data_IF_128293658298
#
_entry.id   IF_128293658298
#
_cell.length_a   1.000
_cell.length_b   1.000
_cell.length_c   1.000
_cell.angle_alpha   90.00
_cell.angle_beta   90.00
_cell.angle_gamma   90.00
#
_symmetry.space_group_name_H-M   'P 1'
#
loop_
_entity.id
_entity.type
_entity.pdbx_description
1 polymer ?
#
# COMPACT_ATOMS: atom_id res chain seq x y z
N UNK A 1 20.12 -0.07 -10.07
CA UNK A 1 21.40 -0.48 -10.65
C UNK A 1 22.17 -1.39 -9.56
N UNK A 2 22.08 -1.64 -8.41
CA UNK A 2 23.00 -2.68 -8.09
C UNK A 2 22.19 -3.74 -7.61
N UNK A 3 21.06 -3.79 -7.78
CA UNK A 3 20.15 -5.13 -7.15
C UNK A 3 19.66 -5.65 -8.75
N UNK A 4 20.67 -5.47 -10.03
CA UNK A 4 20.26 -5.74 -11.47
C UNK A 4 18.84 -6.03 -11.50
N UNK A 5 18.21 -4.67 -11.58
CA UNK A 5 16.66 -4.45 -12.02
C UNK A 5 16.57 -4.02 -12.94
N UNK A 6 15.49 -5.27 -13.89
CA UNK A 6 15.54 -5.37 -15.59
C UNK A 6 14.12 -4.14 -15.84
N UNK A 7 13.13 -4.52 -15.22
CA UNK A 7 12.03 -3.63 -15.32
C UNK A 7 11.37 -2.98 -13.46
N UNK A 8 10.73 -1.54 -14.06
CA UNK A 8 9.80 -1.34 -12.36
C UNK A 8 8.94 -2.40 -12.05
N UNK A 9 7.98 -3.33 -13.16
CA UNK A 9 7.59 -4.38 -12.56
C UNK A 9 8.07 -5.22 -11.42
N UNK A 10 9.14 -6.07 -11.81
CA UNK A 10 10.31 -6.32 -11.04
C UNK A 10 10.73 -5.47 -9.73
N UNK A 11 11.26 -4.60 -9.81
CA UNK A 11 11.24 -3.54 -8.95
C UNK A 11 10.00 -3.58 -7.95
N UNK A 12 9.24 -3.37 -8.20
CA UNK A 12 7.88 -3.32 -7.50
C UNK A 12 7.58 -4.96 -6.71
N UNK A 13 7.41 -5.92 -7.59
CA UNK A 13 7.65 -7.37 -6.99
C UNK A 13 8.48 -7.53 -5.78
N UNK A 14 9.74 -7.47 -5.71
CA UNK A 14 10.73 -7.98 -5.19
C UNK A 14 10.60 -6.17 -3.36
N UNK A 15 10.93 -5.29 -3.92
CA UNK A 15 10.21 -4.03 -3.36
C UNK A 15 9.45 -4.63 -2.11
N UNK A 16 8.48 -5.00 -2.69
CA UNK A 16 7.09 -5.35 -1.74
C UNK A 16 7.67 -6.61 -0.69
N UNK A 17 8.47 -7.74 -0.62
CA UNK A 17 9.16 -8.14 0.08
C UNK A 17 10.49 -7.72 0.73
N UNK A 18 11.07 -6.86 0.35
CA UNK A 18 12.30 -6.54 0.75
C UNK A 18 12.63 -5.17 0.96
N UNK A 19 11.69 -4.38 0.93
CA UNK A 19 11.83 -3.08 1.22
C UNK A 19 11.78 -2.50 2.44
N UNK A 20 13.00 -1.69 2.62
CA UNK A 20 13.48 -1.61 4.18
C UNK A 20 14.79 -2.44 4.46
N UNK A 21 14.74 -3.60 4.31
CA UNK A 21 15.95 -4.73 4.78
C UNK A 21 17.00 -3.98 3.79
N UNK A 22 17.97 -4.02 4.91
CA UNK A 22 19.77 -3.38 4.23
C UNK A 22 20.41 -4.70 3.79
N UNK A 23 19.40 -5.10 2.71
CA UNK A 23 20.07 -6.20 2.13
C UNK A 23 20.20 -6.04 0.88
N UNK A 24 21.31 -6.75 0.02
CA UNK A 24 21.49 -6.76 -1.29
C UNK A 24 20.76 -7.62 -1.73
N UNK A 25 19.71 -7.37 -2.88
CA UNK A 25 18.78 -8.98 -3.45
C UNK A 25 19.10 -8.61 -5.23
N UNK A 26 19.69 -9.88 -5.21
CA UNK A 26 19.62 -10.38 -6.96
C UNK A 26 18.61 -10.93 -7.58
N UNK A 27 17.65 -9.60 -8.06
CA UNK A 27 16.42 -9.50 -8.55
C UNK A 27 16.96 -10.71 -10.13
N UNK A 28 17.57 -11.36 -10.43
CA UNK A 28 17.74 -12.64 -11.49
C UNK A 28 17.30 -13.55 -11.26
N UNK A 29 17.38 -13.45 -10.10
CA UNK A 29 16.91 -15.10 -8.74
C UNK A 29 15.54 -14.88 -8.85
N UNK A 30 15.00 -16.30 -8.98
CA UNK A 30 13.30 -16.11 -8.32
C UNK A 30 13.06 -15.88 -7.14
N UNK A 31 11.90 -15.07 -7.02
CA UNK A 31 11.70 -13.87 -5.48
C UNK A 31 11.59 -15.24 -4.52
N UNK A 32 10.61 -16.48 -4.89
CA UNK A 32 10.68 -17.62 -4.01
C UNK A 32 11.29 -18.08 -3.25
N UNK A 33 12.92 -18.32 -4.05
CA UNK A 33 14.36 -18.75 -3.74
C UNK A 33 15.00 -17.44 -2.59
N UNK A 34 14.65 -16.09 -2.97
CA UNK A 34 15.23 -14.92 -2.19
C UNK A 34 14.46 -15.14 -0.93
N UNK A 35 13.52 -15.13 -1.05
CA UNK A 35 12.73 -15.46 0.18
C UNK A 35 13.01 -16.13 1.34
N UNK A 36 13.31 -17.59 0.61
CA UNK A 36 13.79 -18.90 1.97
C UNK A 36 14.71 -18.51 2.26
N UNK A 37 16.01 -18.11 1.31
CA UNK A 37 17.00 -18.08 1.71
C UNK A 37 17.45 -16.44 2.67
N UNK A 38 17.20 -15.25 2.56
CA UNK A 38 17.28 -14.65 3.37
C UNK A 38 15.74 -13.94 4.26
N UNK A 39 14.73 -14.60 4.22
CA UNK A 39 13.98 -14.69 5.07
C UNK A 39 13.55 -16.00 6.17
N UNK A 40 13.16 -16.70 5.57
CA UNK A 40 12.80 -18.13 6.04
C UNK A 40 13.82 -18.78 6.48
N UNK A 41 14.95 -19.24 5.83
CA UNK A 41 16.04 -19.55 6.77
C UNK A 41 16.79 -18.48 7.95
N UNK A 42 16.52 -17.15 8.13
CA UNK A 42 17.33 -16.69 8.92
C UNK A 42 16.18 -16.13 9.95
N UNK A 43 15.38 -16.76 9.62
CA UNK A 43 13.88 -16.49 10.65
C UNK A 43 14.34 -16.28 12.22
N UNK A 44 15.36 -16.43 13.13
CA UNK A 44 15.54 -16.51 14.29
C UNK A 44 16.06 -15.04 14.47
N UNK A 45 17.18 -14.53 13.57
CA UNK A 45 17.91 -13.42 13.54
C UNK A 45 16.63 -12.45 13.43
N UNK A 46 16.05 -12.33 12.24
CA UNK A 46 15.36 -11.87 12.02
C UNK A 46 13.90 -11.47 13.09
N UNK A 47 13.25 -12.44 13.57
CA UNK A 47 12.84 -12.43 14.83
C UNK A 47 13.14 -11.33 16.07
N UNK A 48 14.75 -11.71 16.47
CA UNK A 48 15.00 -10.60 17.32
C UNK A 48 15.34 -9.63 16.58
N UNK A 49 15.58 -9.07 15.88
CA UNK A 49 16.07 -7.97 15.18
C UNK A 49 14.46 -7.06 15.13
N UNK A 50 13.00 -7.70 14.58
CA UNK A 50 11.74 -7.23 14.93
C UNK A 50 11.23 -7.09 16.35
N UNK A 51 12.02 -7.98 16.91
CA UNK A 51 11.22 -7.73 18.54
C UNK A 51 12.00 -6.99 19.39
N UNK A 52 13.29 -6.76 18.96
CA UNK A 52 13.47 -5.19 19.66
C UNK A 52 13.14 -3.71 18.92
N UNK A 53 13.05 -4.16 17.73
CA UNK A 53 12.64 -2.95 16.82
C UNK A 53 10.68 -2.52 17.53
N UNK A 54 10.41 -3.41 17.31
CA UNK A 54 9.26 -3.63 18.04
C UNK A 54 8.39 -3.22 19.63
N UNK A 55 9.65 -3.61 20.59
CA UNK A 55 9.62 -3.76 21.57
C UNK A 55 9.18 -5.21 22.02
N UNK A 56 8.67 -5.88 21.56
CA UNK A 56 8.21 -7.23 21.43
C UNK A 56 7.30 -7.73 22.25
N UNK A 57 6.37 -6.85 22.66
CA UNK A 57 4.70 -7.08 23.12
C UNK A 57 4.26 -7.54 22.46
N UNK A 58 3.56 -8.47 22.96
CA UNK A 58 2.23 -9.25 22.21
C UNK A 58 1.32 -8.61 21.74
N UNK A 59 1.17 -7.53 22.47
CA UNK A 59 -0.54 -6.73 21.74
C UNK A 59 0.09 -6.08 20.43
N UNK A 60 1.27 -5.30 20.96
CA UNK A 60 2.00 -4.95 19.39
C UNK A 60 2.14 -5.77 18.33
N UNK A 61 2.70 -6.68 18.59
CA UNK A 61 2.50 -7.78 17.56
C UNK A 61 1.38 -8.24 17.03
N UNK A 62 0.26 -8.28 17.73
CA UNK A 62 -1.34 -8.45 17.57
C UNK A 62 -2.05 -7.55 16.36
N UNK A 63 -1.37 -6.28 16.99
CA UNK A 63 -2.00 -5.03 15.75
C UNK A 63 -1.15 -5.10 14.82
N UNK A 64 -0.07 -4.78 14.72
CA UNK A 64 0.29 -5.20 13.68
C UNK A 64 0.22 -5.87 12.26
N UNK A 65 0.15 -7.41 13.29
CA UNK A 65 -0.65 -8.57 12.14
C UNK A 65 -2.38 -8.25 11.69
N UNK A 66 -2.56 -7.53 12.48
CA UNK A 66 -4.11 -7.21 11.98
C UNK A 66 -3.88 -6.29 11.22
N UNK A 67 -3.13 -4.89 11.65
CA UNK A 67 -2.57 -4.22 9.75
C UNK A 67 -2.52 -4.79 9.26
N UNK A 68 -1.36 -5.59 8.80
CA UNK A 68 -1.00 -6.12 7.68
C UNK A 68 -2.04 -7.07 6.82
N UNK A 69 -2.80 -8.06 7.71
CA UNK A 69 -3.60 -8.90 7.07
C UNK A 69 -5.12 -8.17 6.93
N UNK A 70 -5.41 -7.10 7.27
CA UNK A 70 -6.68 -6.16 7.34
C UNK A 70 -6.96 -4.88 6.13
N UNK A 71 -8.02 -3.96 6.51
CA UNK A 71 -8.22 -2.75 5.68
C UNK A 71 -7.14 -1.57 6.38
N UNK A 72 -6.39 -1.87 7.14
CA UNK A 72 -5.62 -0.89 8.05
C UNK A 72 -6.47 0.00 8.62
N UNK A 73 -7.68 -0.37 8.64
CA UNK A 73 -8.59 0.71 9.87
C UNK A 73 -8.03 0.57 10.87
N UNK A 74 -7.70 1.24 11.81
CA UNK A 74 -7.72 1.34 13.61
C UNK A 74 -8.99 0.60 14.12
N UNK A 75 -9.89 0.74 14.11
CA UNK A 75 -11.10 -0.33 14.77
C UNK A 75 -11.02 -1.32 14.05
N UNK A 76 -10.88 -1.56 13.16
CA UNK A 76 -10.75 -3.15 12.40
C UNK A 76 -9.37 -4.08 13.23
N UNK A 77 -8.24 -2.85 13.05
CA UNK A 77 -6.84 -3.89 13.51
C UNK A 77 -6.67 -3.79 15.12
N UNK A 78 -7.40 -3.13 15.61
CA UNK A 78 -7.67 -3.38 17.01
C UNK A 78 -9.16 -4.55 17.45
N UNK A 79 -9.57 -4.43 16.55
CA UNK A 79 -10.69 -5.62 16.70
C UNK A 79 -10.25 -7.44 16.60
N UNK A 80 -9.03 -7.52 15.69
CA UNK A 80 -8.61 -8.65 14.94
C UNK A 80 -7.49 -8.70 16.01
N UNK A 81 -6.76 -7.83 16.58
CA UNK A 81 -6.35 -7.58 17.69
C UNK A 81 -6.84 -8.15 19.09
N UNK A 82 -7.87 -8.32 19.30
CA UNK A 82 -8.43 -8.50 20.63
C UNK A 82 -8.31 -7.59 21.66
N UNK A 83 -8.21 -6.18 21.24
CA UNK A 83 -7.96 -4.83 21.99
C UNK A 83 -8.75 -3.59 22.32
N UNK A 84 -9.07 -3.51 23.66
CA UNK A 84 -9.74 -2.40 23.92
C UNK A 84 -9.09 -1.01 22.35
N UNK A 85 -10.13 -0.06 22.54
CA UNK A 85 -9.70 1.00 21.57
C UNK A 85 -8.81 2.20 22.28
N UNK A 86 -8.95 1.60 23.77
CA UNK A 86 -7.79 2.15 24.34
C UNK A 86 -6.42 2.02 24.60
N UNK A 87 -6.35 0.44 24.92
CA UNK A 87 -4.81 -0.35 24.27
C UNK A 87 -4.14 -0.11 23.08
N UNK A 88 -5.19 -0.06 21.76
CA UNK A 88 -4.84 0.11 21.13
C UNK A 88 -4.28 1.64 20.67
N UNK A 89 -4.96 2.26 21.21
CA UNK A 89 -4.43 3.73 21.26
C UNK A 89 -2.61 4.04 21.14
N UNK A 90 -2.67 3.59 22.60
CA UNK A 90 -1.57 3.37 23.28
C UNK A 90 -0.45 2.64 22.76
N UNK A 91 -1.05 1.45 22.12
CA UNK A 91 0.11 0.76 21.46
C UNK A 91 0.40 1.33 20.04
N UNK A 92 -0.33 2.17 19.12
CA UNK A 92 0.05 2.17 17.94
C UNK A 92 0.22 3.62 18.00
N UNK A 93 0.82 4.64 19.46
CA UNK A 93 1.37 5.89 19.75
C UNK A 93 2.50 5.47 19.51
N UNK A 94 2.98 4.36 20.47
CA UNK A 94 4.38 3.52 20.47
C UNK A 94 5.05 3.00 19.33
N UNK A 95 4.25 2.82 18.70
CA UNK A 95 4.44 2.13 16.98
C UNK A 95 4.72 3.43 16.40
N UNK A 96 4.02 4.65 16.32
CA UNK A 96 4.54 5.40 15.69
C UNK A 96 5.68 6.39 16.63
N UNK A 97 5.74 6.44 17.25
CA UNK A 97 7.55 6.90 17.80
C UNK A 97 8.17 6.36 17.66
N UNK A 98 8.61 4.93 17.44
CA UNK A 98 9.39 4.22 16.90
C UNK A 98 9.28 4.20 15.64
N UNK A 99 8.76 4.84 14.68
CA UNK A 99 8.85 4.54 13.34
C UNK A 99 8.21 3.44 12.34
N UNK A 100 7.84 2.31 13.19
CA UNK A 100 7.49 1.28 12.32
C UNK A 100 5.99 1.56 11.79
N UNK A 101 5.28 2.36 12.13
CA UNK A 101 3.71 2.95 11.43
C UNK A 101 3.67 4.13 11.54
N UNK A 102 2.87 4.56 10.85
CA UNK A 102 2.09 5.86 10.38
C UNK A 102 1.01 5.82 10.79
N UNK A 103 -0.21 6.98 10.81
CA UNK A 103 -1.56 7.00 10.75
C UNK A 103 -1.99 8.24 9.65
N UNK A 104 -2.43 7.45 9.11
CA UNK A 104 -3.11 8.20 7.62
C UNK A 104 -4.78 8.38 7.81
N UNK A 105 -5.10 10.15 8.04
CA UNK A 105 -6.14 10.46 7.30
C UNK A 105 -7.14 10.88 6.78
N UNK A 106 -8.24 10.91 6.28
CA UNK A 106 -9.17 10.63 5.12
C UNK A 106 -9.19 12.37 4.74
N UNK A 107 -8.80 12.79 3.73
CA UNK A 107 -9.12 14.03 2.85
C UNK A 107 -10.55 14.44 2.86
N UNK A 108 -11.00 14.67 3.98
CA UNK A 108 -12.26 15.20 3.52
C UNK A 108 -12.32 16.35 3.55
N UNK A 109 -11.72 17.46 3.93
CA UNK A 109 -11.63 18.59 3.24
C UNK A 109 -11.51 18.92 1.84
N UNK A 110 -11.08 18.09 1.11
CA UNK A 110 -10.73 18.55 0.10
C UNK A 110 -12.42 18.30 -1.13
N UNK A 111 -13.32 17.22 -0.49
CA UNK A 111 -14.49 16.82 -0.95
C UNK A 111 -15.61 18.29 -0.08
N UNK A 112 -15.30 19.39 0.61
CA UNK A 112 -15.89 20.53 1.41
C UNK A 112 -17.12 19.33 2.21
N UNK A 113 -16.43 18.21 2.95
CA UNK A 113 -17.17 17.86 4.32
C UNK A 113 -16.42 18.46 5.32
N UNK A 114 -16.76 18.65 6.22
CA UNK A 114 -15.90 18.25 7.32
C UNK A 114 -15.59 17.24 8.53
N UNK A 115 -14.04 17.04 8.57
CA UNK A 115 -13.73 15.77 8.94
C UNK A 115 -15.00 15.08 9.93
N UNK A 116 -15.21 13.50 9.45
CA UNK A 116 -15.91 12.98 10.31
C UNK A 116 -14.82 12.09 11.13
N UNK A 117 -15.00 12.62 12.68
CA UNK A 117 -14.11 12.11 13.79
C UNK A 117 -14.49 10.16 14.00
N UNK A 118 -15.52 9.88 13.33
CA UNK A 118 -16.03 8.91 13.21
C UNK A 118 -15.46 7.79 12.12
N UNK A 119 -14.48 8.58 11.57
CA UNK A 119 -14.34 7.71 10.20
C UNK A 119 -12.88 7.29 10.75
N UNK A 120 -12.60 6.06 10.79
CA UNK A 120 -11.52 5.16 11.40
C UNK A 120 -9.78 5.53 10.68
N UNK A 121 -8.98 6.47 11.10
CA UNK A 121 -8.05 6.96 10.64
C UNK A 121 -7.16 4.74 9.73
N UNK A 122 -6.59 5.13 8.90
CA UNK A 122 -5.72 3.95 8.52
C UNK A 122 -4.41 4.22 8.54
N UNK A 123 -3.74 2.95 9.49
CA UNK A 123 -2.47 2.36 9.87
C UNK A 123 -1.69 1.99 8.73
N UNK A 124 -0.48 2.38 8.15
CA UNK A 124 0.23 2.12 7.60
C UNK A 124 2.29 1.64 7.85
N UNK A 125 2.23 0.72 7.58
CA UNK A 125 4.08 0.51 7.56
C UNK A 125 4.36 1.29 6.70
N UNK A 126 5.97 1.89 8.39
CA UNK A 126 6.62 2.61 7.13
C UNK A 126 7.69 1.78 6.30
N UNK A 127 7.77 0.43 6.37
CA UNK A 127 8.90 -0.42 5.51
C UNK A 127 7.87 -1.56 4.92
N UNK A 128 8.27 -1.73 3.59
CA UNK A 128 7.36 -2.87 2.93
C UNK A 128 7.42 -4.58 3.83
N UNK A 129 8.99 -4.33 4.16
CA UNK A 129 9.48 -6.03 4.76
C UNK A 129 8.47 -6.37 5.60
N UNK A 130 8.16 -4.94 7.01
CA UNK A 130 7.44 -5.14 8.23
C UNK A 130 6.09 -5.50 7.42
N UNK A 131 5.74 -5.19 7.00
CA UNK A 131 4.46 -5.53 6.63
C UNK A 131 4.63 -6.73 5.85
N UNK A 132 5.18 -7.32 5.38
CA UNK A 132 5.41 -8.71 4.79
C UNK A 132 5.91 -9.72 5.99
N UNK A 133 6.57 -8.90 6.98
CA UNK A 133 6.73 -9.67 7.59
C UNK A 133 5.37 -10.70 8.91
N UNK A 134 4.46 -9.35 9.52
CA UNK A 134 3.35 -9.50 10.06
C UNK A 134 2.31 -10.14 9.39
N UNK A 135 2.44 -10.00 7.65
CA UNK A 135 1.26 -10.32 6.68
C UNK A 135 1.83 -12.23 6.63
N UNK A 136 2.90 -12.37 6.51
CA UNK A 136 3.06 -14.01 5.70
C UNK A 136 3.98 -14.87 6.91
N UNK A 137 4.82 -13.93 8.37
CA UNK A 137 5.86 -14.62 8.70
C UNK A 137 5.06 -15.07 10.45
N UNK A 138 4.73 -13.86 10.68
CA UNK A 138 4.51 -13.67 11.80
C UNK A 138 3.31 -14.46 12.13
N UNK A 139 2.44 -15.09 11.59
CA UNK A 139 1.18 -15.74 11.30
C UNK A 139 1.36 -17.21 11.85
N UNK A 140 2.29 -17.98 10.89
CA UNK A 140 2.98 -19.08 10.94
C UNK A 140 3.75 -19.45 11.41
N UNK A 141 4.70 -18.84 12.22
CA UNK A 141 5.85 -19.00 12.59
C UNK A 141 6.63 -19.87 13.52
N UNK A 142 5.69 -20.95 13.80
CA UNK A 142 6.06 -22.57 14.10
C UNK A 142 6.37 -23.39 12.95
N UNK A 143 5.84 -22.94 12.34
CA UNK A 143 6.42 -24.12 11.00
C UNK A 143 7.49 -23.20 10.32
N UNK A 144 7.52 -22.30 10.47
CA UNK A 144 8.97 -21.64 10.13
C UNK A 144 10.10 -22.25 10.99
N UNK A 145 9.77 -21.91 12.17
CA UNK A 145 10.52 -21.91 13.28
C UNK A 145 11.23 -23.62 13.49
N UNK A 146 10.14 -24.15 12.30
CA UNK A 146 10.67 -26.01 12.47
C UNK A 146 11.51 -26.46 10.91
N UNK A 147 11.53 -25.26 10.22
CA UNK A 147 11.59 -25.31 8.71
C UNK A 147 10.58 -26.00 7.98
N UNK A 148 9.48 -26.04 8.29
CA UNK A 148 8.24 -26.33 7.16
C UNK A 148 7.83 -25.02 6.79
N UNK A 149 7.71 -25.07 5.45
CA UNK A 149 7.46 -23.54 4.55
C UNK A 149 6.17 -23.97 4.01
N UNK A 150 5.67 -24.79 3.72
CA UNK A 150 4.94 -25.77 2.82
C UNK A 150 3.60 -24.58 3.16
N UNK A 151 3.03 -24.03 4.49
CA UNK A 151 1.91 -23.06 4.99
C UNK A 151 2.59 -21.90 4.63
N UNK A 152 3.41 -21.53 4.40
CA UNK A 152 3.86 -19.84 4.20
C UNK A 152 3.79 -20.34 2.31
N UNK A 153 4.21 -21.14 1.16
CA UNK A 153 4.10 -21.16 0.08
C UNK A 153 2.53 -21.08 -0.31
N UNK A 154 1.45 -21.67 0.54
CA UNK A 154 0.30 -21.80 0.55
C UNK A 154 -0.28 -20.26 0.59
N UNK A 155 -0.20 -20.08 1.85
CA UNK A 155 -0.81 -18.40 2.06
C UNK A 155 0.38 -17.20 0.92
N UNK A 156 1.30 -17.14 0.40
CA UNK A 156 2.08 -16.53 -0.30
C UNK A 156 1.24 -16.32 -1.43
N UNK A 157 1.12 -17.21 -2.24
CA UNK A 157 0.80 -17.78 -3.56
C UNK A 157 -1.09 -17.14 -3.39
N UNK A 158 -1.54 -17.20 -2.54
CA UNK A 158 -3.07 -16.79 -2.60
C UNK A 158 -3.32 -15.64 -2.39
N UNK A 159 -2.14 -15.04 -1.48
CA UNK A 159 -2.57 -13.56 -1.53
C UNK A 159 -1.73 -12.36 -1.80
N UNK A 160 -0.24 -12.73 -2.27
CA UNK A 160 0.51 -12.14 -3.08
C UNK A 160 0.32 -10.85 -4.03
N UNK A 161 -0.50 -11.24 -4.77
CA UNK A 161 -1.69 -10.51 -6.06
C UNK A 161 -2.02 -9.40 -5.36
N UNK A 162 -2.79 -9.44 -4.06
CA UNK A 162 -3.55 -8.18 -3.23
C UNK A 162 -2.57 -7.44 -2.75
N UNK A 163 -1.81 -8.22 -2.17
CA UNK A 163 -0.73 -7.43 -0.76
C UNK A 163 -0.09 -6.61 -1.69
N UNK A 164 0.53 -6.86 -2.80
CA UNK A 164 1.35 -5.46 -4.29
C UNK A 164 0.34 -4.57 -4.12
N UNK A 165 -0.61 -4.54 -3.88
CA UNK A 165 -1.42 -3.28 -4.11
C UNK A 165 -1.51 -2.32 -3.48
N UNK A 166 -0.58 -2.09 -2.46
CA UNK A 166 -0.35 -1.06 -1.26
C UNK A 166 0.91 -0.36 -2.08
N UNK A 167 1.96 -1.28 -2.00
CA UNK A 167 3.33 -0.42 -2.75
C UNK A 167 2.98 0.32 -4.34
N UNK A 168 2.08 -0.14 -4.67
CA UNK A 168 1.97 0.04 -6.19
C UNK A 168 0.84 1.55 -6.00
N UNK A 169 0.13 1.82 -5.23
CA UNK A 169 -0.35 2.72 -4.65
C UNK A 169 0.70 4.07 -4.06
N UNK A 170 1.31 4.27 -3.33
CA UNK A 170 2.23 4.59 -2.51
C UNK A 170 3.04 5.12 -4.64
N UNK A 171 4.13 4.38 -5.26
CA UNK A 171 4.44 4.20 -6.47
C UNK A 171 3.36 5.31 -7.28
N UNK A 172 2.10 5.09 -7.05
CA UNK A 172 1.20 6.34 -7.86
C UNK A 172 1.09 7.44 -7.45
N UNK A 173 1.05 7.82 -6.19
CA UNK A 173 1.21 8.80 -5.56
C UNK A 173 2.39 9.31 -5.64
N UNK A 174 3.55 9.12 -5.36
CA UNK A 174 5.07 9.42 -6.41
C UNK A 174 4.96 10.01 -7.61
N UNK A 175 4.74 9.07 -8.65
CA UNK A 175 4.42 9.31 -9.92
C UNK A 175 3.29 10.37 -10.03
N UNK A 176 2.87 10.45 -9.48
CA UNK A 176 2.07 12.17 -9.14
C UNK A 176 2.39 13.38 -9.18
N UNK A 177 3.20 13.43 -8.12
CA UNK A 177 3.99 14.42 -7.66
C UNK A 177 4.60 15.17 -8.85
N UNK A 178 5.71 13.99 -9.10
CA UNK A 178 6.14 14.15 -10.21
C UNK A 178 5.43 14.45 -12.22
N UNK A 179 4.44 14.06 -12.14
CA UNK A 179 3.38 14.49 -12.84
C UNK A 179 2.87 15.91 -13.26
N UNK A 180 2.62 16.40 -11.73
CA UNK A 180 2.08 17.96 -12.09
C UNK A 180 3.44 18.22 -11.46
N UNK A 181 4.60 18.24 -11.92
CA UNK A 181 5.80 19.28 -11.22
C UNK A 181 5.70 20.96 -11.74
N UNK A 182 5.45 20.98 -12.84
CA UNK A 182 4.82 22.67 -13.72
C UNK A 182 3.79 22.92 -12.51
N UNK A 183 2.64 22.13 -12.12
CA UNK A 183 1.78 22.92 -11.05
C UNK A 183 1.74 21.96 -9.68
N UNK A 184 2.35 22.39 -9.04
CA UNK A 184 2.70 21.25 -7.92
C UNK A 184 1.52 21.08 -7.12
N UNK A 185 2.03 20.12 -6.41
CA UNK A 185 0.40 19.31 -5.37
C UNK A 185 0.84 20.03 -4.16
N UNK A 186 -0.61 20.84 -3.78
CA UNK A 186 -0.31 21.89 -2.54
C UNK A 186 -0.85 20.71 -1.07
N UNK A 187 -2.30 19.79 -1.43
CA UNK A 187 -2.39 19.34 -0.79
C UNK A 187 -2.60 17.75 -1.54
N UNK A 188 -2.16 16.76 -0.87
CA UNK A 188 -2.32 15.07 -1.52
C UNK A 188 -2.37 14.11 -0.50
N UNK A 189 -2.99 13.11 -0.70
CA UNK A 189 -3.65 12.14 0.32
C UNK A 189 -5.03 11.06 -0.51
N UNK A 190 -5.60 10.29 0.19
CA UNK A 190 -6.30 9.35 -0.25
C UNK A 190 -7.37 10.02 0.41
N UNK A 191 -8.88 9.32 -0.20
CA UNK A 191 -10.56 9.87 0.63
C UNK A 191 -10.89 8.51 0.94
N UNK A 192 -11.31 8.27 2.35
CA UNK A 192 -12.43 7.59 2.76
C UNK A 192 -13.82 7.93 3.34
N UNK A 193 -14.77 6.79 3.46
CA UNK A 193 -15.92 7.42 4.29
C UNK A 193 -16.12 5.95 4.38
N UNK A 194 -17.28 5.70 5.00
CA UNK A 194 -17.62 4.34 5.52
C UNK A 194 -18.36 3.36 4.34
N UNK A 195 -18.27 3.87 2.97
CA UNK A 195 -19.13 3.47 1.53
C UNK A 195 -17.75 3.06 0.74
N UNK A 196 -16.60 4.36 0.60
CA UNK A 196 -16.26 4.58 -0.34
C UNK A 196 -14.76 4.81 -0.07
N UNK A 197 -13.65 4.29 -1.46
CA UNK A 197 -12.35 5.25 -1.15
C UNK A 197 -12.24 5.60 -2.39
N UNK A 198 -11.17 6.49 -2.58
CA UNK A 198 -10.61 6.61 -3.51
C UNK A 198 -8.86 7.24 -3.42
N UNK A 199 -8.46 6.06 -3.73
CA UNK A 199 -6.98 5.66 -3.89
C UNK A 199 -5.84 7.30 -3.93
N UNK A 200 -6.31 8.01 -4.60
CA UNK A 200 -5.53 9.42 -4.83
C UNK A 200 -6.58 10.67 -4.52
N UNK A 201 -6.50 11.59 -3.99
CA UNK A 201 -7.23 12.89 -4.32
C UNK A 201 -6.04 13.90 -3.80
N UNK A 202 -6.03 15.20 -4.77
CA UNK A 202 -4.91 15.79 -4.85
C UNK A 202 -5.60 17.22 -5.35
N UNK A 203 -4.60 18.21 -4.69
CA UNK A 203 -5.12 19.64 -5.03
C UNK A 203 -3.69 20.41 -5.43
N UNK A 204 -3.74 21.00 -6.61
CA UNK A 204 -2.48 21.69 -6.94
C UNK A 204 -2.38 23.07 -6.59
N UNK A 205 -1.05 24.08 -6.77
CA UNK A 205 -0.98 25.30 -6.42
C UNK A 205 -2.17 25.96 -7.46
N UNK A 206 -2.49 25.97 -8.58
CA UNK A 206 -3.21 26.74 -9.52
C UNK A 206 -5.02 26.10 -8.86
N UNK A 207 -5.15 25.27 -7.91
CA UNK A 207 -6.28 25.33 -7.51
C UNK A 207 -7.19 23.86 -8.33
N UNK A 208 -6.44 23.30 -8.90
CA UNK A 208 -7.12 21.73 -9.88
C UNK A 208 -7.16 20.66 -8.91
N UNK A 209 -8.25 19.97 -8.95
CA UNK A 209 -8.56 18.89 -8.38
C UNK A 209 -8.61 17.32 -9.18
N UNK A 210 -7.54 16.66 -8.36
CA UNK A 210 -7.57 15.59 -9.41
C UNK A 210 -7.77 14.65 -8.46
N UNK A 211 -8.41 13.35 -9.03
CA UNK A 211 -8.70 11.72 -8.72
C UNK A 211 -8.37 10.72 -9.15
N UNK A 212 -7.86 9.56 -8.69
CA UNK A 212 -7.18 8.92 -9.45
C UNK A 212 -7.39 7.29 -8.24
N UNK A 213 -7.87 5.97 -9.06
CA UNK A 213 -7.42 4.77 -8.78
C UNK A 213 -6.58 3.73 -9.01
N UNK A 214 -5.65 3.13 -8.29
CA UNK A 214 -5.04 2.34 -8.16
C UNK A 214 -5.28 1.12 -8.04
N UNK A 215 -4.77 0.66 -9.33
CA UNK A 215 -5.03 -1.62 -9.71
C UNK A 215 -4.25 -2.26 -9.62
N UNK A 216 -3.66 -3.14 -8.72
CA UNK A 216 -2.06 -4.07 -8.99
C UNK A 216 -3.01 -5.14 -8.89
N UNK A 217 -3.91 -5.61 -10.22
CA UNK A 217 -4.56 -6.64 -10.63
C UNK A 217 -3.79 -7.21 -11.50
N UNK A 218 -4.21 -8.74 -11.97
CA UNK A 218 -3.65 -9.41 -13.44
C UNK A 218 -4.62 -9.42 -14.25
N UNK A 219 -5.48 -8.31 -14.94
CA UNK A 219 -6.55 -7.75 -15.40
C UNK A 219 -6.53 -7.07 -15.89
N UNK A 220 -6.88 -6.47 -17.33
CA UNK A 220 -7.48 -4.93 -17.54
C UNK A 220 -8.28 -4.39 -17.12
N UNK A 221 -8.13 -2.87 -16.75
CA UNK A 221 -8.84 -2.29 -16.55
C UNK A 221 -10.13 -1.93 -17.08
N UNK A 222 -11.43 -2.34 -16.59
CA UNK A 222 -12.19 -1.81 -17.58
C UNK A 222 -12.85 -0.10 -17.54
N UNK A 223 -13.95 0.42 -18.13
CA UNK A 223 -14.66 1.32 -18.32
C UNK A 223 -15.17 1.61 -17.06
N UNK A 224 -16.24 0.48 -16.21
CA UNK A 224 -16.75 0.45 -15.29
C UNK A 224 -16.04 1.01 -14.07
N UNK A 225 -14.79 1.24 -14.19
CA UNK A 225 -13.73 1.38 -12.54
C UNK A 225 -13.76 2.89 -12.80
N UNK A 226 -13.52 3.50 -13.93
CA UNK A 226 -13.78 4.88 -14.36
C UNK A 226 -14.99 5.81 -13.95
N UNK A 227 -16.06 4.88 -14.73
CA UNK A 227 -17.47 5.06 -14.12
C UNK A 227 -17.62 5.27 -12.38
N UNK A 228 -17.31 4.36 -12.04
CA UNK A 228 -17.27 3.71 -10.47
C UNK A 228 -16.73 5.26 -9.92
N UNK A 229 -15.31 5.33 -10.33
CA UNK A 229 -14.13 6.43 -9.53
C UNK A 229 -14.78 8.12 -9.99
N UNK A 230 -16.15 7.98 -10.62
CA UNK A 230 -16.82 9.11 -11.38
C UNK A 230 -18.09 9.81 -10.36
N UNK A 231 -18.92 8.57 -10.22
CA UNK A 231 -19.40 8.62 -9.35
C UNK A 231 -19.41 8.33 -7.86
N UNK A 232 -18.35 8.05 -7.45
CA UNK A 232 -17.82 7.92 -6.35
C UNK A 232 -17.50 9.50 -5.53
N UNK A 233 -16.92 10.43 -6.54
CA UNK A 233 -16.40 12.01 -6.39
C UNK A 233 -17.67 12.60 -6.38
N UNK A 234 -18.37 12.37 -7.27
CA UNK A 234 -20.11 12.94 -7.73
C UNK A 234 -20.85 12.85 -5.97
N UNK A 235 -20.72 11.92 -5.81
CA UNK A 235 -21.48 11.45 -4.50
C UNK A 235 -20.83 11.98 -3.34
N UNK A 236 -19.73 12.54 -2.84
CA UNK A 236 -19.00 13.36 -1.82
C UNK A 236 -18.97 14.72 -2.66
N UNK A 237 -19.55 15.59 -3.54
CA UNK A 237 -19.58 16.80 -4.18
C UNK A 237 -17.96 17.24 -4.39
N UNK A 238 -17.32 16.55 -5.09
CA UNK A 238 -15.85 16.24 -5.45
C UNK A 238 -15.73 16.63 -6.92
N UNK A 239 -15.59 18.18 -7.07
CA UNK A 239 -15.39 18.81 -8.61
C UNK A 239 -14.33 18.56 -9.27
N UNK A 240 -13.77 17.01 -9.61
CA UNK A 240 -13.13 16.57 -10.30
C UNK A 240 -12.25 17.52 -11.36
N UNK A 241 -11.06 17.78 -11.80
CA UNK A 241 -10.62 18.44 -13.75
C UNK A 241 -9.66 17.32 -14.03
N UNK A 242 -8.98 16.74 -13.03
CA UNK A 242 -8.49 15.37 -14.28
C UNK A 242 -8.46 13.89 -13.06
N UNK A 243 -8.61 12.84 -13.74
CA UNK A 243 -8.89 11.24 -13.71
C UNK A 243 -7.90 10.88 -13.86
N UNK A 244 -7.56 10.54 -12.99
CA UNK A 244 -5.95 9.14 -13.44
C UNK A 244 -6.32 8.16 -12.91
N UNK A 245 -6.27 6.83 -13.62
CA UNK A 245 -6.56 5.76 -13.76
C UNK A 245 -4.81 4.78 -13.65
N UNK A 246 -4.67 4.55 -13.08
CA UNK A 246 -3.22 3.58 -12.82
C UNK A 246 -3.78 1.80 -12.71
N UNK A 247 -3.01 0.62 -13.94
CA UNK A 247 -3.40 -0.17 -13.51
C UNK A 247 -1.74 -1.12 -14.00
N UNK A 248 -1.69 -2.31 -13.19
CA UNK A 248 -0.58 -3.06 -13.72
C UNK A 248 -0.91 -3.79 -15.05
N UNK A 249 -1.92 -4.11 -15.04
CA UNK A 249 -2.28 -4.92 -16.38
C UNK A 249 -2.79 -3.81 -17.54
N UNK A 250 -2.77 -3.08 -17.78
CA UNK A 250 -3.31 -2.10 -18.30
C UNK A 250 -4.65 -1.88 -18.61
N UNK A 251 -5.40 -1.76 -19.51
CA UNK A 251 -6.63 -1.09 -20.12
C UNK A 251 -7.49 -2.19 -21.30
N UNK A 252 -9.11 -1.75 -21.07
CA UNK A 252 -9.49 -1.96 -22.21
C UNK A 252 -9.49 -1.00 -23.29
N UNK A 253 -9.82 -2.03 -24.93
CA UNK A 253 -10.07 -0.69 -25.78
C UNK A 253 -10.73 0.32 -25.35
N UNK A 254 -12.38 0.08 -24.96
CA UNK A 254 -13.39 1.21 -24.20
C UNK A 254 -12.38 2.25 -23.62
N UNK A 255 -11.83 1.70 -22.63
CA UNK A 255 -11.46 2.49 -21.46
C UNK A 255 -10.52 3.48 -22.00
N UNK A 256 -9.49 3.23 -23.01
CA UNK A 256 -8.65 3.60 -23.43
C UNK A 256 -9.30 4.52 -24.92
N UNK A 257 -10.00 4.28 -25.45
CA UNK A 257 -10.98 5.32 -25.87
C UNK A 257 -11.39 6.92 -25.52
N UNK A 258 -11.30 6.79 -23.72
CA UNK A 258 -11.82 7.77 -23.14
C UNK A 258 -10.25 8.97 -22.64
N UNK A 259 -9.84 8.19 -23.11
CA UNK A 259 -8.12 8.93 -22.66
C UNK A 259 -8.54 10.32 -23.38
N UNK A 260 -7.95 10.82 -22.39
CA UNK A 260 -8.03 12.56 -23.09
C UNK A 260 -7.05 13.39 -22.04
N UNK A 261 -7.13 14.46 -22.50
CA UNK A 261 -6.13 15.81 -20.83
C UNK A 261 -6.83 15.65 -19.72
N UNK A 262 -8.33 15.05 -19.57
CA UNK A 262 -8.64 15.53 -18.35
C UNK A 262 -8.69 13.54 -17.89
N UNK A 263 -8.86 12.77 -18.57
CA UNK A 263 -8.75 11.33 -18.19
C UNK A 263 -7.17 10.67 -18.75
N UNK A 264 -6.70 10.31 -17.78
CA UNK A 264 -5.32 10.08 -17.65
C UNK A 264 -5.06 8.59 -17.63
N UNK A 265 -4.39 7.63 -18.30
CA UNK A 265 -4.08 6.37 -18.32
C UNK A 265 -2.28 6.26 -18.07
N UNK A 266 -2.46 5.45 -17.06
CA UNK A 266 -0.78 4.86 -16.33
C UNK A 266 -0.85 3.68 -16.29
N UNK A 267 0.09 2.75 -16.67
CA UNK A 267 0.62 1.44 -16.42
C UNK A 267 2.49 1.89 -15.34
N UNK A 268 2.75 0.33 -15.16
CA UNK A 268 4.28 0.64 -14.53
C UNK A 268 5.23 1.51 -15.36
N UNK A 269 4.67 1.11 -17.21
CA UNK A 269 5.95 1.43 -18.00
C UNK A 269 6.31 2.98 -18.03
N UNK A 270 5.12 3.63 -17.39
CA UNK A 270 5.41 5.35 -16.98
C UNK A 270 6.07 5.42 -16.10
N UNK A 271 6.35 4.98 -15.47
CA UNK A 271 7.14 4.56 -14.14
C UNK A 271 8.42 4.91 -14.00
N UNK A 272 9.01 5.08 -15.10
CA UNK A 272 10.32 4.90 -15.36
C UNK A 272 10.65 6.57 -15.37
N UNK A 273 10.23 7.49 -15.37
CA UNK A 273 10.56 8.41 -14.74
C UNK A 273 11.16 8.79 -13.70
N UNK A 274 10.57 8.10 -12.69
CA UNK A 274 11.04 7.70 -11.53
C UNK A 274 12.39 7.23 -10.93
N UNK A 275 12.64 6.76 -12.43
CA UNK A 275 14.12 6.27 -12.39
C UNK A 275 15.61 7.37 -12.69
N UNK A 276 14.92 7.85 -12.91
CA UNK A 276 15.69 8.64 -13.98
C UNK A 276 16.36 9.62 -12.95
#
# INVERSE_FOLDING_TARGET
KENNIQDIETAIKYFIVFGGLNIKIDTSKPLLELIEKHILDEYSDLKYEIHNLTGGYKVDHAILTGIAQGDRRTNSSFKRAFVTFEEGTKCVEKLVERGIIEVESSQHHLANKRGDDKVARKLLFTAPFLRFWFAFISPIYKGIKEKKYEEFYKLFENKQAEFGNFVFEELCMEFTRDLFKEDPIKQFGKYWDEKREIDLVAKTTSGKIIAGNCKYINSKIKKNELNKLIEDCKSIDLKVDIFLVFSKSGFSSELKSQKSETIRLFTPKSFKLLLA
#
